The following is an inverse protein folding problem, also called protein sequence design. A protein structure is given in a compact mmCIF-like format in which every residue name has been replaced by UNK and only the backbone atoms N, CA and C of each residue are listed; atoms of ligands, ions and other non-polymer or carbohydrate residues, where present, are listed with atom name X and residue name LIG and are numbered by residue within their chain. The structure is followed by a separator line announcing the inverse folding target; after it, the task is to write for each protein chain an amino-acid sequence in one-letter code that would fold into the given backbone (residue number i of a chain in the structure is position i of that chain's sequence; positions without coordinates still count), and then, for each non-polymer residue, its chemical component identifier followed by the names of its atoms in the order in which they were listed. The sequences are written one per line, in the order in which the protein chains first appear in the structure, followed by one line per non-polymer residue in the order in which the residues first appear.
data_IF_796328046871
#
_entry.id   IF_796328046871
#
_cell.length_a   1.000
_cell.length_b   1.000
_cell.length_c   1.000
_cell.angle_alpha   90.00
_cell.angle_beta   90.00
_cell.angle_gamma   90.00
#
_symmetry.space_group_name_H-M   'P 1'
#
loop_
_entity.id
_entity.type
_entity.pdbx_description
1 polymer ?
#
# COMPACT_ATOMS: atom_id res chain seq x y z
N UNK A 1 3.97 38.37 -9.59
CA UNK A 1 3.94 36.93 -9.10
C UNK A 1 4.83 35.90 -10.40
N UNK A 2 5.12 35.66 -10.34
CA UNK A 2 6.87 34.79 -10.98
C UNK A 2 6.05 34.07 -11.82
N UNK A 3 6.32 34.06 -13.40
CA UNK A 3 5.51 33.63 -14.45
C UNK A 3 5.96 31.88 -13.94
N UNK A 4 4.95 31.09 -14.24
CA UNK A 4 4.46 29.87 -14.31
C UNK A 4 5.85 28.76 -14.80
N UNK A 5 5.89 29.39 -15.59
CA UNK A 5 7.50 28.42 -16.68
C UNK A 5 8.60 28.97 -15.91
N UNK A 6 9.04 30.01 -14.91
CA UNK A 6 10.09 30.09 -14.46
C UNK A 6 10.02 29.04 -13.27
N UNK A 7 8.65 29.18 -12.30
CA UNK A 7 8.95 27.81 -11.30
C UNK A 7 9.11 26.45 -11.98
N UNK A 8 7.66 26.40 -12.53
CA UNK A 8 8.64 24.44 -13.00
C UNK A 8 10.04 24.86 -13.37
N UNK A 9 10.79 25.42 -14.21
CA UNK A 9 11.98 25.53 -14.50
C UNK A 9 13.02 25.09 -13.30
N UNK A 10 12.66 26.35 -11.96
CA UNK A 10 13.58 26.08 -10.69
C UNK A 10 12.87 24.59 -9.87
N UNK A 11 11.71 23.85 -10.17
CA UNK A 11 11.25 22.84 -9.30
C UNK A 11 12.20 21.62 -10.51
N UNK A 12 12.54 21.66 -11.72
CA UNK A 12 12.89 21.10 -12.35
C UNK A 12 14.15 20.51 -12.23
N UNK A 13 14.89 21.51 -10.98
CA UNK A 13 16.33 21.22 -10.46
C UNK A 13 16.36 20.45 -9.02
N UNK A 14 14.78 20.70 -8.59
CA UNK A 14 14.34 19.86 -6.99
C UNK A 14 14.05 18.38 -6.85
N UNK A 15 14.78 18.05 -5.94
CA UNK A 15 14.25 16.59 -5.63
C UNK A 15 13.13 16.75 -5.00
N UNK A 16 12.33 15.39 -4.94
CA UNK A 16 10.93 15.56 -4.99
C UNK A 16 10.49 15.77 -3.77
N UNK A 17 11.89 15.38 -2.54
CA UNK A 17 10.88 16.43 -1.30
C UNK A 17 11.19 17.84 -1.09
N UNK A 18 12.39 18.20 -1.80
CA UNK A 18 12.00 19.31 -1.84
C UNK A 18 11.01 20.68 -2.05
N UNK A 19 10.46 19.51 -3.78
CA UNK A 19 9.29 20.44 -4.14
C UNK A 19 8.48 20.20 -3.42
N UNK A 20 7.82 19.07 -3.03
CA UNK A 20 6.85 19.14 -1.80
C UNK A 20 7.10 20.33 -0.86
N UNK A 21 8.55 20.29 0.11
CA UNK A 21 8.61 21.63 1.44
C UNK A 21 8.23 22.20 0.64
N UNK A 22 7.85 23.22 -0.57
CA UNK A 22 7.98 24.65 -1.04
C UNK A 22 6.41 24.78 -1.23
N UNK A 23 5.66 23.81 -1.24
CA UNK A 23 3.99 23.95 -0.98
C UNK A 23 3.51 24.61 -0.14
N UNK A 24 3.99 24.89 1.04
CA UNK A 24 4.09 25.62 2.55
C UNK A 24 3.81 26.90 1.87
N UNK A 25 4.81 27.42 0.69
CA UNK A 25 4.36 28.25 0.77
C UNK A 25 3.22 29.63 0.82
N UNK A 26 2.57 29.14 -0.85
CA UNK A 26 0.78 29.69 -0.69
C UNK A 26 0.44 28.59 -1.53
N UNK A 27 -1.36 28.87 -1.53
CA UNK A 27 -2.32 27.81 -2.55
C UNK A 27 -1.38 27.85 -3.90
N UNK A 28 -1.35 28.68 -4.59
CA UNK A 28 -0.72 28.41 -5.67
C UNK A 28 0.58 27.65 -6.16
N UNK A 29 1.24 28.15 -4.94
CA UNK A 29 2.71 27.43 -5.32
C UNK A 29 2.81 25.98 -4.97
N UNK A 30 1.59 25.51 -4.28
CA UNK A 30 1.03 23.97 -3.80
C UNK A 30 0.69 23.69 -4.99
N UNK A 31 -0.27 24.17 -5.54
CA UNK A 31 -0.97 23.46 -6.57
C UNK A 31 0.45 23.31 -7.50
N UNK A 32 0.70 24.12 -8.22
CA UNK A 32 2.07 24.60 -9.21
C UNK A 32 3.22 22.94 -8.85
N UNK A 33 3.70 23.14 -7.63
CA UNK A 33 4.42 21.86 -7.27
C UNK A 33 3.51 20.76 -7.27
N UNK A 34 2.47 20.39 -7.18
CA UNK A 34 1.96 19.06 -7.24
C UNK A 34 1.73 18.47 -8.44
N UNK A 35 1.61 19.39 -9.73
CA UNK A 35 0.92 19.23 -11.10
C UNK A 35 2.70 18.93 -11.60
N UNK A 36 3.44 19.86 -10.71
CA UNK A 36 4.85 19.69 -11.62
C UNK A 36 5.28 18.36 -10.98
N UNK A 37 4.78 17.96 -9.77
CA UNK A 37 5.38 16.30 -9.29
C UNK A 37 4.72 15.30 -10.35
N UNK A 38 3.61 15.28 -10.31
CA UNK A 38 2.65 14.25 -11.45
C UNK A 38 3.76 14.34 -12.92
N UNK A 39 3.74 15.55 -13.33
CA UNK A 39 4.81 15.79 -14.79
C UNK A 39 5.64 15.03 -14.67
N UNK A 40 6.28 15.04 -13.66
CA UNK A 40 7.52 14.28 -13.44
C UNK A 40 7.76 13.37 -13.74
N UNK A 41 6.88 12.66 -12.69
CA UNK A 41 6.72 10.99 -12.72
C UNK A 41 6.42 10.69 -14.09
N UNK A 42 5.63 11.54 -14.66
CA UNK A 42 4.80 10.89 -16.52
C UNK A 42 6.52 11.22 -16.52
N UNK A 43 7.14 12.20 -17.19
CA UNK A 43 8.00 12.57 -18.10
C UNK A 43 9.50 11.28 -17.93
N UNK A 44 9.46 10.80 -16.53
CA UNK A 44 10.40 9.81 -16.01
C UNK A 44 9.88 8.65 -16.21
N UNK A 45 8.81 8.19 -17.08
CA UNK A 45 7.75 6.51 -17.11
C UNK A 45 7.92 6.42 -15.77
N UNK A 46 7.78 6.71 -14.40
CA UNK A 46 8.05 6.36 -13.19
C UNK A 46 6.82 5.30 -12.85
N UNK A 47 6.71 3.98 -12.15
CA UNK A 47 5.88 3.39 -11.95
C UNK A 47 5.42 3.25 -10.85
N UNK A 48 4.39 2.33 -10.73
CA UNK A 48 4.28 1.76 -9.33
C UNK A 48 4.41 0.10 -10.03
N UNK A 49 4.96 -0.55 -9.19
CA UNK A 49 5.32 -2.32 -8.72
C UNK A 49 3.87 -2.66 -8.15
N UNK A 50 3.04 -3.71 -8.55
CA UNK A 50 2.50 -4.72 -7.41
C UNK A 50 3.32 -6.11 -7.30
N UNK A 51 3.69 -6.09 -6.01
CA UNK A 51 3.85 -7.21 -5.63
C UNK A 51 2.68 -8.57 -5.19
N UNK A 52 2.25 -9.63 -5.65
CA UNK A 52 1.15 -10.39 -5.44
C UNK A 52 1.82 -11.31 -5.44
N UNK A 53 1.20 -12.40 -3.76
CA UNK A 53 1.97 -13.76 -3.93
C UNK A 53 2.50 -13.93 -2.27
N UNK A 54 2.98 -15.04 -2.78
CA UNK A 54 4.02 -15.78 -1.08
C UNK A 54 5.11 -15.58 -1.26
N UNK A 55 6.20 -15.42 -0.36
CA UNK A 55 7.63 -15.71 -0.37
C UNK A 55 8.05 -16.56 -1.18
N UNK A 56 8.73 -16.62 -2.32
CA UNK A 56 9.39 -17.42 -3.27
C UNK A 56 8.39 -18.12 -4.51
N UNK A 57 7.42 -16.53 -4.89
CA UNK A 57 6.41 -16.97 -5.94
C UNK A 57 5.85 -16.02 -6.11
N UNK A 58 6.21 -14.45 -6.41
CA UNK A 58 5.84 -13.29 -6.43
C UNK A 58 5.86 -12.49 -7.70
N UNK A 59 4.68 -12.40 -8.17
CA UNK A 59 4.43 -11.73 -9.75
C UNK A 59 4.50 -10.23 -9.10
N UNK A 60 5.10 -9.70 -10.44
CA UNK A 60 5.19 -7.97 -10.48
C UNK A 60 4.25 -7.75 -11.74
N UNK A 61 3.32 -6.63 -11.28
CA UNK A 61 2.60 -6.25 -11.99
C UNK A 61 2.91 -4.67 -12.63
N UNK A 62 3.22 -4.36 -13.38
CA UNK A 62 3.75 -2.70 -13.34
C UNK A 62 2.29 -1.98 -14.03
N UNK A 63 2.25 -0.85 -13.38
CA UNK A 63 1.48 0.44 -13.50
C UNK A 63 1.96 1.57 -13.78
N UNK A 64 1.53 2.03 -14.76
CA UNK A 64 1.79 3.43 -15.29
C UNK A 64 0.83 4.64 -14.90
N UNK A 65 1.51 5.83 -14.58
CA UNK A 65 0.60 6.88 -14.30
C UNK A 65 -0.43 7.49 -15.49
N UNK A 66 -1.59 7.36 -15.13
CA UNK A 66 -2.99 7.50 -16.17
C UNK A 66 -3.06 8.92 -16.47
N UNK A 67 -4.05 9.43 -15.12
CA UNK A 67 -4.17 10.44 -15.00
C UNK A 67 -4.04 11.26 -13.21
N UNK A 68 -4.07 12.30 -13.59
CA UNK A 68 -4.22 13.15 -12.38
C UNK A 68 -5.06 13.88 -11.70
N UNK A 69 -6.12 14.20 -10.78
CA UNK A 69 -7.03 14.52 -10.17
C UNK A 69 -5.90 15.60 -9.34
N UNK A 70 -6.22 16.75 -10.01
CA UNK A 70 -5.84 17.81 -9.27
C UNK A 70 -6.25 18.38 -7.91
N UNK A 71 -7.53 18.40 -8.05
CA UNK A 71 -8.32 18.90 -7.03
C UNK A 71 -7.82 17.85 -5.48
N UNK A 72 -8.20 16.58 -5.60
CA UNK A 72 -7.68 15.48 -4.47
C UNK A 72 -6.40 14.86 -4.58
N UNK A 73 -5.65 15.66 -5.23
CA UNK A 73 -4.35 15.26 -5.38
C UNK A 73 -3.97 13.76 -5.51
N UNK A 74 -4.61 13.07 -6.47
CA UNK A 74 -4.73 11.51 -6.52
C UNK A 74 -3.94 11.36 -8.22
N UNK A 75 -3.18 10.48 -8.14
CA UNK A 75 -3.01 9.72 -9.15
C UNK A 75 -3.35 8.56 -9.22
N UNK A 76 -3.95 8.10 -10.69
CA UNK A 76 -4.36 7.34 -11.23
C UNK A 76 -3.18 6.32 -11.74
N UNK A 77 -3.08 4.90 -11.52
CA UNK A 77 -1.84 4.26 -11.94
C UNK A 77 -2.85 3.24 -12.42
N UNK A 78 -3.26 2.53 -14.01
CA UNK A 78 -3.55 1.84 -14.69
C UNK A 78 -2.18 0.93 -15.55
N UNK A 79 -2.72 -0.68 -15.86
CA UNK A 79 -1.98 -0.94 -16.55
C UNK A 79 -1.63 -0.54 -17.89
N UNK A 80 -0.86 -0.71 -18.88
CA UNK A 80 -0.76 -0.09 -20.70
C UNK A 80 -1.83 -1.14 -20.48
N UNK A 81 -2.79 -0.59 -21.36
CA UNK A 81 -3.98 -1.18 -22.38
C UNK A 81 -3.13 -2.31 -23.22
N UNK A 82 -3.42 -3.18 -23.08
CA UNK A 82 -2.26 -4.28 -23.79
C UNK A 82 -3.18 -4.62 -25.00
N UNK A 83 -2.32 -4.47 -26.03
CA UNK A 83 -2.67 -5.40 -27.13
C UNK A 83 -2.56 -6.75 -27.16
N UNK A 84 -2.44 -7.52 -26.07
CA UNK A 84 -2.86 -8.56 -25.48
C UNK A 84 -3.32 -9.03 -24.21
N UNK A 85 -4.33 -9.10 -24.16
CA UNK A 85 -5.60 -9.22 -22.49
C UNK A 85 -4.53 -10.08 -21.21
N UNK A 86 -3.61 -10.35 -21.58
CA UNK A 86 -2.60 -11.00 -20.88
C UNK A 86 -1.76 -10.84 -19.52
N UNK A 87 -0.97 -9.82 -19.63
CA UNK A 87 0.09 -8.92 -19.30
C UNK A 87 -0.47 -8.61 -17.97
N UNK A 88 -1.82 -8.31 -17.31
CA UNK A 88 -2.03 -7.59 -16.22
C UNK A 88 -2.97 -8.61 -15.16
N UNK A 89 -2.93 -10.16 -15.65
CA UNK A 89 -3.68 -11.39 -15.19
C UNK A 89 -2.28 -11.94 -14.07
N UNK A 90 -2.95 -11.89 -12.50
CA UNK A 90 -1.77 -12.78 -12.20
C UNK A 90 -2.81 -13.95 -11.71
N UNK A 91 -2.23 -15.73 -12.17
CA UNK A 91 -2.74 -16.95 -11.92
C UNK A 91 -2.39 -17.33 -10.38
N UNK A 92 -3.27 -17.44 -9.98
CA UNK A 92 -3.49 -17.90 -8.47
C UNK A 92 -3.65 -19.87 -8.32
N UNK A 93 -2.76 -20.01 -7.63
CA UNK A 93 -3.40 -21.77 -7.34
C UNK A 93 -4.50 -21.61 -6.38
N UNK A 94 -5.75 -22.69 -6.67
CA UNK A 94 -7.23 -22.38 -6.13
C UNK A 94 -6.69 -22.40 -4.30
N UNK A 95 -5.70 -23.41 -3.81
CA UNK A 95 -5.31 -23.20 -2.63
C UNK A 95 -5.35 -22.44 -1.82
N UNK A 96 -4.22 -21.22 -2.71
CA UNK A 96 -4.25 -19.63 -2.33
C UNK A 96 -5.21 -19.64 -1.52
N UNK A 97 -5.33 -19.53 -0.59
CA UNK A 97 -6.46 -18.51 0.73
C UNK A 97 -6.52 -17.83 0.56
N UNK A 98 -5.32 -17.31 0.67
CA UNK A 98 -4.65 -15.49 0.88
C UNK A 98 -3.63 -15.33 -0.14
N UNK A 99 -4.00 -13.90 -0.72
CA UNK A 99 -3.34 -13.31 -1.34
C UNK A 99 -2.29 -11.87 -0.91
N UNK A 100 -1.43 -11.83 -1.08
CA UNK A 100 -0.58 -10.52 -0.19
C UNK A 100 -0.45 -9.81 -0.99
N UNK A 101 -0.60 -8.33 -1.51
CA UNK A 101 -0.14 -7.38 -2.00
C UNK A 101 0.41 -6.14 -1.40
N UNK A 102 1.57 -6.26 -1.86
CA UNK A 102 2.65 -4.74 -1.81
C UNK A 102 2.59 -3.79 -2.50
N UNK A 103 1.90 -2.99 -2.83
CA UNK A 103 2.74 -1.64 -3.99
C UNK A 103 3.49 -0.96 -3.48
N UNK A 104 4.90 -0.79 -4.89
CA UNK A 104 5.90 -0.28 -4.68
C UNK A 104 6.33 0.81 -5.69
N UNK A 105 6.57 2.15 -5.12
CA UNK A 105 6.66 3.17 -6.21
C UNK A 105 8.16 2.80 -6.70
N UNK A 106 8.47 3.38 -7.80
CA UNK A 106 9.88 2.77 -8.58
C UNK A 106 10.97 3.86 -8.21
N UNK A 107 10.74 5.05 -7.53
CA UNK A 107 11.75 5.63 -7.02
C UNK A 107 12.25 5.69 -6.09
N UNK A 108 11.66 4.83 -5.08
CA UNK A 108 12.13 4.60 -3.58
C UNK A 108 12.94 4.08 -3.31
N UNK A 109 13.01 3.10 -4.66
CA UNK A 109 14.86 2.45 -4.81
C UNK A 109 16.07 3.49 -5.22
N UNK A 110 15.53 4.64 -5.60
CA UNK A 110 17.12 5.55 -5.80
C UNK A 110 17.32 5.60 -4.71
N UNK A 111 17.03 5.76 -3.00
CA UNK A 111 17.30 5.77 -1.92
C UNK A 111 18.04 5.37 -1.19
N UNK A 112 18.05 3.62 -1.34
CA UNK A 112 18.55 2.30 -0.53
C UNK A 112 20.15 2.88 -0.51
N UNK A 113 20.90 3.97 -1.47
CA UNK A 113 22.37 3.81 -1.53
C UNK A 113 22.95 4.97 -0.67
N UNK A 114 22.02 5.15 0.36
CA UNK A 114 22.49 6.25 1.83
C UNK A 114 22.00 5.49 2.68
N UNK A 115 22.14 4.42 3.11
CA UNK A 115 22.19 3.45 4.47
C UNK A 115 23.39 4.54 4.68
N UNK A 116 23.40 4.56 6.07
CA UNK A 116 23.98 5.63 6.87
C UNK A 116 25.34 4.38 6.89
N UNK A 117 26.17 4.95 6.13
CA UNK A 117 27.78 4.38 6.30
C UNK A 117 28.18 5.35 7.31
N UNK A 118 27.85 5.45 8.55
CA UNK A 118 28.20 6.05 9.13
C UNK A 118 28.82 4.99 10.30
N UNK A 119 30.21 5.28 10.33
CA UNK A 119 31.04 4.20 11.59
C UNK A 119 31.07 3.96 12.48
N UNK A 120 30.15 5.26 12.94
CA UNK A 120 29.06 4.73 14.20
C UNK A 120 28.68 3.66 14.24
N UNK A 121 27.69 2.55 12.91
CA UNK A 121 27.19 1.50 13.35
C UNK A 121 28.03 0.35 13.14
N UNK A 122 29.11 0.45 13.15
CA UNK A 122 30.43 -0.22 13.03
C UNK A 122 30.98 -0.84 14.35
N UNK A 123 30.94 0.50 15.17
CA UNK A 123 31.12 0.85 16.74
C UNK A 123 30.49 0.05 17.70
N UNK A 124 28.88 -0.34 17.33
CA UNK A 124 28.19 -0.88 18.11
C UNK A 124 28.29 -2.56 18.03
N UNK A 125 28.07 -2.65 18.78
CA UNK A 125 27.44 -4.54 18.97
C UNK A 125 26.62 -5.13 18.43
N UNK A 126 26.66 -6.32 18.21
CA UNK A 126 25.50 -6.71 17.17
C UNK A 126 23.92 -6.58 17.41
N UNK A 127 23.55 -6.55 18.68
CA UNK A 127 22.17 -6.25 18.96
C UNK A 127 21.99 -5.17 19.08
N UNK A 128 22.80 -4.05 19.19
CA UNK A 128 22.48 -2.60 18.59
C UNK A 128 22.43 -2.48 17.63
N UNK A 129 23.09 -2.70 16.30
CA UNK A 129 23.31 -2.33 15.14
C UNK A 129 21.73 -2.86 14.82
N UNK A 130 21.57 -4.36 15.14
CA UNK A 130 20.31 -5.08 14.60
C UNK A 130 19.20 -4.02 15.06
N UNK A 131 19.21 -3.12 16.68
CA UNK A 131 17.75 -2.58 16.64
C UNK A 131 17.51 -0.89 15.96
N UNK A 132 18.98 -0.80 15.72
CA UNK A 132 19.28 0.78 15.28
C UNK A 132 18.69 0.37 13.78
N UNK A 133 18.95 -0.30 12.86
CA UNK A 133 18.21 -0.79 11.47
C UNK A 133 17.19 -1.16 11.74
N UNK A 134 16.94 -1.93 12.27
CA UNK A 134 15.42 -2.14 12.57
C UNK A 134 14.11 -1.06 12.88
N UNK A 135 14.97 0.47 13.79
CA UNK A 135 14.21 1.44 13.60
C UNK A 135 14.25 2.33 12.69
N UNK A 136 15.36 2.52 12.21
CA UNK A 136 15.90 3.72 11.46
C UNK A 136 15.77 3.02 10.02
N UNK A 137 16.21 2.45 9.34
CA UNK A 137 15.77 2.02 7.82
C UNK A 137 13.77 1.55 7.56
N UNK A 138 13.41 1.99 9.09
CA UNK A 138 11.86 1.04 8.98
C UNK A 138 11.33 2.55 7.72
N UNK A 139 10.44 2.10 7.10
CA UNK A 139 9.61 2.72 5.76
C UNK A 139 8.44 2.50 5.75
N UNK A 140 7.21 3.11 6.71
CA UNK A 140 6.13 2.47 6.59
C UNK A 140 5.29 2.04 5.20
N UNK A 141 5.68 3.49 4.22
CA UNK A 141 4.89 3.01 3.22
C UNK A 141 5.55 2.22 2.06
N UNK A 142 7.03 1.44 2.15
CA UNK A 142 7.54 0.71 1.84
C UNK A 142 7.24 -0.80 2.21
N UNK A 143 6.77 -0.63 3.65
CA UNK A 143 6.20 -1.77 4.67
C UNK A 143 5.25 -2.49 4.47
N UNK A 144 4.00 -1.19 4.03
CA UNK A 144 2.39 -1.69 3.97
C UNK A 144 1.83 -2.54 3.04
N UNK A 145 1.38 -3.28 3.65
CA UNK A 145 1.32 -4.75 2.60
C UNK A 145 -0.50 -4.97 2.76
N UNK A 146 -1.28 -4.84 1.87
CA UNK A 146 -2.62 -5.09 2.12
C UNK A 146 -3.24 -6.66 1.71
N UNK A 147 -4.01 -7.42 2.21
CA UNK A 147 -4.87 -8.04 2.50
C UNK A 147 -5.76 -8.24 0.84
N UNK A 148 -5.87 -8.97 -0.28
CA UNK A 148 -6.98 -9.39 -1.03
C UNK A 148 -7.73 -10.35 -0.31
N UNK A 149 -9.13 -10.20 -0.64
CA UNK A 149 -10.42 -10.90 -0.06
C UNK A 149 -10.44 -11.84 -1.70
N UNK A 150 -10.16 -13.12 -1.67
CA UNK A 150 -10.82 -13.70 -2.78
C UNK A 150 -12.55 -14.16 -2.45
N UNK A 151 -13.51 -13.59 -3.76
CA UNK A 151 -14.76 -14.13 -3.69
C UNK A 151 -14.75 -15.46 -3.35
N UNK A 152 -16.02 -16.06 -2.76
CA UNK A 152 -16.34 -17.61 -2.71
C UNK A 152 -17.03 -18.11 -4.12
N UNK A 153 -17.72 -17.05 -4.71
CA UNK A 153 -18.60 -16.77 -5.54
C UNK A 153 -18.27 -16.78 -6.78
N UNK A 154 -16.99 -16.60 -7.55
CA UNK A 154 -16.47 -16.34 -9.01
C UNK A 154 -17.02 -15.61 -9.80
N UNK A 155 -17.58 -14.30 -9.29
CA UNK A 155 -18.32 -13.45 -10.44
C UNK A 155 -17.08 -12.11 -10.29
N UNK A 156 -17.58 -12.09 -11.51
CA UNK A 156 -16.34 -10.78 -11.92
C UNK A 156 -16.58 -9.38 -11.54
N UNK A 157 -16.84 -9.29 -10.19
CA UNK A 157 -16.91 -7.97 -9.62
C UNK A 157 -15.88 -7.29 -9.19
N UNK A 158 -15.61 -6.12 -9.55
CA UNK A 158 -14.91 -5.39 -8.96
C UNK A 158 -14.78 -5.15 -7.36
N UNK A 159 -13.48 -5.28 -7.26
CA UNK A 159 -13.56 -5.24 -5.62
C UNK A 159 -11.77 -4.22 -4.67
N UNK A 160 -12.54 -3.85 -3.87
CA UNK A 160 -11.60 -2.53 -3.62
C UNK A 160 -11.11 -2.93 -2.00
N UNK A 161 -9.55 -2.60 -2.23
CA UNK A 161 -8.97 -2.52 -0.90
C UNK A 161 -7.95 -1.32 -0.42
N UNK A 162 -8.29 -0.70 0.40
CA UNK A 162 -7.00 0.49 0.58
C UNK A 162 -7.02 0.94 2.29
N UNK A 163 -6.25 1.90 1.97
CA UNK A 163 -5.81 2.82 3.09
C UNK A 163 -6.07 4.27 3.61
N UNK A 164 -5.40 4.78 3.70
CA UNK A 164 -5.78 6.19 4.18
C UNK A 164 -4.79 7.09 2.53
N UNK A 165 -3.81 6.64 2.05
CA UNK A 165 -3.35 7.31 0.73
C UNK A 165 -3.29 6.46 -0.41
N UNK A 166 -4.27 5.13 -0.11
CA UNK A 166 -3.78 4.43 -1.46
C UNK A 166 -5.15 3.70 -1.60
N UNK A 167 -5.65 3.22 -2.70
CA UNK A 167 -6.91 2.46 -3.14
C UNK A 167 -6.69 1.73 -4.21
N UNK A 168 -6.61 0.03 -4.09
CA UNK A 168 -6.44 -0.52 -5.11
C UNK A 168 -7.61 -1.35 -5.73
N UNK A 169 -8.10 -1.00 -7.02
CA UNK A 169 -9.06 -1.78 -7.87
C UNK A 169 -9.04 -3.20 -8.22
N UNK A 170 -8.91 -4.28 -8.41
CA UNK A 170 -9.21 -5.47 -8.94
C UNK A 170 -10.18 -6.43 -8.89
N UNK A 171 -10.23 -7.40 -9.88
CA UNK A 171 -11.50 -8.47 -9.64
C UNK A 171 -10.83 -9.52 -10.03
N UNK A 172 -11.89 -10.87 -9.81
CA UNK A 172 -11.08 -12.09 -10.24
C UNK A 172 -12.29 -12.83 -11.18
N UNK A 173 -11.71 -14.14 -12.29
CA UNK A 173 -12.35 -14.71 -12.71
C UNK A 173 -11.71 -16.22 -12.48
N UNK A 174 -12.60 -16.71 -12.43
CA UNK A 174 -12.52 -18.51 -11.81
C UNK A 174 -13.12 -18.85 -12.95
N UNK A 175 -12.15 -19.62 -13.40
CA UNK A 175 -12.54 -20.13 -14.94
C UNK A 175 -12.74 -21.61 -14.75
N UNK A 176 -14.06 -21.86 -15.19
CA UNK A 176 -15.13 -23.03 -15.10
C UNK A 176 -15.56 -22.87 -16.37
N UNK A 177 -15.00 -21.94 -17.85
CA UNK A 177 -15.70 -21.81 -18.67
C UNK A 177 -14.39 -21.43 -19.76
N UNK A 178 -13.19 -21.06 -19.56
CA UNK A 178 -12.33 -20.90 -20.64
C UNK A 178 -11.47 -22.07 -20.76
N UNK A 179 -11.99 -23.26 -21.35
CA UNK A 179 -10.95 -24.36 -21.49
C UNK A 179 -11.35 -24.53 -23.34
N UNK A 180 -10.88 -23.49 -23.70
CA UNK A 180 -10.96 -23.90 -24.93
C UNK A 180 -9.65 -23.22 -25.74
N UNK A 181 -8.33 -22.34 -25.38
CA UNK A 181 -7.40 -21.66 -25.80
C UNK A 181 -6.08 -21.82 -24.72
N UNK A 182 -5.29 -22.79 -25.16
CA UNK A 182 -4.07 -22.85 -23.90
C UNK A 182 -2.69 -21.65 -24.60
N UNK A 183 -2.67 -20.75 -24.06
CA UNK A 183 -1.89 -19.97 -24.27
C UNK A 183 -0.38 -20.26 -24.07
N UNK A 184 0.56 -20.64 -25.65
CA UNK A 184 1.90 -21.21 -25.42
C UNK A 184 3.02 -20.23 -25.12
N UNK A 185 2.32 -19.12 -24.08
CA UNK A 185 3.86 -17.94 -24.06
C UNK A 185 3.34 -18.18 -22.24
N UNK A 186 3.25 -18.94 -21.55
CA UNK A 186 3.04 -18.53 -19.93
C UNK A 186 4.41 -18.26 -19.21
N UNK A 187 3.93 -16.93 -19.16
CA UNK A 187 5.74 -16.20 -18.44
C UNK A 187 5.96 -17.30 -17.18
N UNK A 188 6.91 -17.97 -17.64
CA UNK A 188 7.88 -18.87 -16.30
C UNK A 188 8.45 -17.84 -15.44
N UNK A 189 7.88 -18.21 -14.33
CA UNK A 189 8.70 -17.99 -13.06
C UNK A 189 10.07 -17.80 -12.95
N UNK A 190 10.44 -16.60 -12.64
CA UNK A 190 11.76 -15.88 -12.54
C UNK A 190 11.42 -15.99 -11.60
N UNK A 191 11.57 -16.15 -10.10
CA UNK A 191 12.48 -16.70 -9.17
C UNK A 191 13.10 -14.97 -9.10
N UNK A 192 13.17 -14.14 -8.64
CA UNK A 192 14.16 -13.47 -8.14
C UNK A 192 14.87 -13.93 -6.98
N UNK A 193 15.93 -14.47 -6.93
CA UNK A 193 16.63 -14.79 -5.57
C UNK A 193 17.85 -13.45 -5.16
N UNK A 194 16.65 -13.13 -3.84
CA UNK A 194 17.37 -12.24 -3.15
C UNK A 194 18.99 -12.76 -2.52
N UNK A 195 19.66 -12.39 -3.28
CA UNK A 195 21.18 -12.71 -3.22
C UNK A 195 21.71 -12.35 -2.03
N UNK A 196 21.72 -13.69 -0.86
CA UNK A 196 22.75 -14.03 -0.19
C UNK A 196 22.77 -15.93 0.13
N UNK A 197 23.11 -16.31 -0.71
CA UNK A 197 23.52 -17.93 -0.23
C UNK A 197 23.85 -18.33 -1.34
N UNK A 198 25.29 -18.67 -1.88
CA UNK A 198 26.00 -19.48 -2.32
C UNK A 198 26.16 -20.71 -1.72
N UNK A 199 25.73 -21.80 -2.05
CA UNK A 199 26.30 -23.39 -2.28
C UNK A 199 24.93 -24.65 -2.33
N UNK A 200 25.48 -25.23 -3.38
CA UNK A 200 25.36 -26.61 -3.98
C UNK A 200 23.70 -26.30 -4.28
N UNK A 201 24.43 -27.55 -5.65
CA UNK A 201 23.17 -27.69 -7.04
C UNK A 201 22.39 -28.89 -6.29
N UNK A 202 21.33 -29.66 -6.99
CA UNK A 202 20.39 -31.03 -6.63
C UNK A 202 19.53 -30.92 -5.77
N UNK A 203 18.37 -30.56 -6.35
CA UNK A 203 17.21 -31.23 -5.65
C UNK A 203 15.81 -31.51 -6.62
N UNK A 204 16.05 -32.68 -7.40
CA UNK A 204 15.30 -34.02 -7.37
C UNK A 204 13.52 -33.66 -7.24
N UNK A 205 13.31 -32.06 -7.65
CA UNK A 205 12.17 -31.95 -8.07
C UNK A 205 11.29 -31.87 -9.08
N UNK A 206 12.07 -31.83 -10.00
CA UNK A 206 11.27 -32.05 -11.57
C UNK A 206 10.42 -33.29 -11.66
N UNK A 207 10.17 -34.27 -10.90
CA UNK A 207 9.31 -35.27 -10.86
C UNK A 207 7.92 -35.41 -9.79
N UNK A 208 7.26 -34.44 -9.98
CA UNK A 208 6.16 -34.71 -9.55
C UNK A 208 4.81 -34.87 -10.35
N UNK A 209 4.67 -35.44 -11.09
CA UNK A 209 3.45 -35.64 -12.33
C UNK A 209 2.09 -34.72 -11.59
N UNK A 210 1.64 -33.82 -13.21
CA UNK A 210 0.37 -33.97 -13.30
C UNK A 210 -0.93 -33.90 -11.94
N UNK A 211 -0.34 -33.15 -10.91
CA UNK A 211 -1.69 -32.89 -10.03
C UNK A 211 -2.57 -32.20 -10.56
N UNK A 212 -4.06 -32.78 -10.99
CA UNK A 212 -5.18 -32.35 -11.59
C UNK A 212 -5.34 -30.45 -11.75
N UNK A 213 -6.00 -30.75 -13.16
CA UNK A 213 -6.39 -29.31 -13.13
C UNK A 213 -7.17 -28.47 -11.99
N UNK A 214 -6.80 -27.91 -11.01
CA UNK A 214 -6.76 -27.27 -9.51
C UNK A 214 -7.00 -25.71 -10.57
N UNK A 215 -8.79 -25.78 -10.01
CA UNK A 215 -9.05 -24.61 -10.72
C UNK A 215 -8.23 -23.41 -10.27
N UNK A 216 -7.61 -22.85 -11.73
CA UNK A 216 -6.96 -21.57 -11.49
C UNK A 216 -7.48 -20.04 -10.91
N UNK A 217 -7.39 -19.07 -10.07
CA UNK A 217 -7.98 -17.68 -9.87
C UNK A 217 -7.07 -16.76 -10.68
N UNK A 218 -8.00 -16.38 -11.97
CA UNK A 218 -7.25 -15.37 -12.31
C UNK A 218 -7.54 -13.81 -11.96
N UNK A 219 -6.42 -13.44 -11.12
CA UNK A 219 -6.83 -12.10 -10.51
C UNK A 219 -6.06 -10.75 -11.54
N UNK A 220 -6.98 -10.27 -11.51
CA UNK A 220 -6.37 -8.27 -12.11
C UNK A 220 -6.43 -7.08 -11.89
N UNK A 221 -5.69 -6.78 -11.20
CA UNK A 221 -5.79 -5.28 -11.34
C UNK A 221 -5.86 -4.55 -12.15
N UNK A 222 -7.16 -3.43 -12.08
CA UNK A 222 -7.12 -2.52 -12.88
C UNK A 222 -6.86 -1.48 -12.66
N UNK A 223 -6.52 -0.79 -11.77
CA UNK A 223 -6.32 0.76 -11.39
C UNK A 223 -5.70 0.68 -9.47
N UNK A 224 -4.64 1.49 -9.63
CA UNK A 224 -4.53 2.05 -8.20
C UNK A 224 -4.26 3.55 -8.14
N UNK A 225 -5.20 4.14 -7.23
CA UNK A 225 -5.45 5.51 -7.07
C UNK A 225 -4.40 5.75 -5.73
N UNK A 226 -3.38 6.50 -5.64
CA UNK A 226 -2.21 7.35 -4.79
C UNK A 226 -2.59 8.43 -4.81
N UNK A 227 -2.29 8.60 -3.59
CA UNK A 227 -2.48 10.39 -2.68
C UNK A 227 -0.99 10.74 -2.98
N UNK A 228 -0.07 11.89 -3.71
CA UNK A 228 0.97 12.40 -3.76
C UNK A 228 1.70 12.51 -2.43
N UNK A 229 0.79 12.47 -1.51
CA UNK A 229 1.88 12.40 -0.14
C UNK A 229 2.09 10.90 0.51
N UNK A 230 1.47 9.90 -0.35
CA UNK A 230 1.85 8.65 0.20
C UNK A 230 2.89 8.42 -0.59
N UNK A 231 2.90 8.64 -1.75
CA UNK A 231 3.92 8.54 -2.77
C UNK A 231 6.21 8.98 -2.15
N UNK A 232 5.38 10.27 -1.91
CA UNK A 232 6.35 11.10 -1.16
C UNK A 232 6.96 10.61 0.49
N UNK A 233 6.16 9.91 1.20
CA UNK A 233 6.33 9.37 2.21
C UNK A 233 7.28 8.23 1.97
N UNK A 234 7.04 7.98 1.39
CA UNK A 234 8.08 6.79 1.13
C UNK A 234 10.15 7.00 1.11
N UNK A 235 9.96 8.47 0.36
CA UNK A 235 11.41 9.05 0.91
C UNK A 235 11.54 9.74 1.83
N UNK A 236 10.65 10.06 3.21
CA UNK A 236 10.75 10.96 3.85
C UNK A 236 9.38 10.29 4.83
N UNK A 237 9.70 9.45 5.62
CA UNK A 237 8.85 9.19 6.50
C UNK A 237 7.93 9.92 7.57
N UNK A 238 8.60 10.78 7.63
CA UNK A 238 7.54 12.33 8.36
C UNK A 238 6.31 12.70 7.75
N UNK A 239 6.63 12.72 6.39
CA UNK A 239 4.99 13.01 5.38
C UNK A 239 4.12 11.98 5.82
N UNK A 240 2.84 12.29 6.55
CA UNK A 240 1.92 11.25 6.54
C UNK A 240 0.78 11.50 5.46
N UNK A 241 0.71 10.00 5.01
CA UNK A 241 -0.72 9.88 3.58
C UNK A 241 -1.74 11.05 4.44
N UNK A 242 -2.44 11.89 3.23
CA UNK A 242 -3.64 12.77 3.14
C UNK A 242 -4.37 11.30 2.64
N UNK A 243 -5.84 11.57 3.18
CA UNK A 243 -7.08 10.73 2.63
C UNK A 243 -7.54 10.84 1.41
N UNK A 244 -7.58 10.19 0.51
CA UNK A 244 -8.01 10.02 -0.73
C UNK A 244 -9.62 10.24 -0.56
N UNK A 245 -9.67 11.56 -1.79
CA UNK A 245 -11.19 12.07 -2.12
C UNK A 245 -12.36 12.48 -0.68
N UNK A 246 -11.02 13.39 -0.08
CA UNK A 246 -11.76 14.24 1.63
C UNK A 246 -13.06 14.52 1.27
N UNK A 247 -13.31 14.89 0.44
CA UNK A 247 -14.89 15.23 -0.18
C UNK A 247 -16.20 14.59 -0.01
N UNK A 248 -15.68 13.27 -1.02
CA UNK A 248 -16.57 11.99 -1.05
C UNK A 248 -17.08 11.60 0.28
N UNK A 249 -15.78 11.52 1.25
CA UNK A 249 -16.10 10.97 2.28
C UNK A 249 -16.91 12.33 3.43
N UNK A 250 -16.89 12.80 3.35
CA UNK A 250 -18.00 14.07 3.66
C UNK A 250 -19.19 13.76 3.24
N UNK A 251 -19.50 13.44 2.24
CA UNK A 251 -20.43 13.29 1.58
C UNK A 251 -21.16 11.94 2.06
N UNK A 252 -20.41 11.52 2.18
CA UNK A 252 -21.30 9.88 2.34
C UNK A 252 -20.89 9.38 4.06
N UNK A 253 -20.36 10.77 4.96
CA UNK A 253 -21.13 10.51 6.20
C UNK A 253 -22.28 11.72 6.57
N UNK A 254 -22.61 12.56 5.54
CA UNK A 254 -23.79 13.50 5.67
C UNK A 254 -24.49 12.31 5.79
N UNK A 255 -24.71 11.55 4.57
CA UNK A 255 -25.68 10.66 3.89
C UNK A 255 -26.00 9.87 4.83
N UNK A 256 -24.94 9.24 5.60
CA UNK A 256 -25.11 8.01 6.87
C UNK A 256 -25.89 8.83 8.01
N UNK A 257 -25.95 9.90 7.97
CA UNK A 257 -26.26 10.69 8.99
C UNK A 257 -27.98 10.45 8.90
N UNK A 258 -28.22 11.50 7.90
CA UNK A 258 -29.12 11.21 7.89
C UNK A 258 -30.35 10.04 7.26
N UNK A 259 -29.72 8.71 7.20
CA UNK A 259 -30.21 7.18 7.77
C UNK A 259 -30.10 7.07 9.13
N UNK A 260 -29.91 8.08 10.14
CA UNK A 260 -29.91 7.82 11.57
C UNK A 260 -28.87 6.66 11.95
N UNK A 261 -27.28 6.28 11.20
CA UNK A 261 -26.71 5.42 11.02
C UNK A 261 -25.25 6.39 11.69
N UNK A 262 -25.29 7.50 12.57
CA UNK A 262 -24.19 8.90 13.00
C UNK A 262 -23.57 7.88 13.88
N UNK A 263 -24.37 6.95 14.96
CA UNK A 263 -23.94 5.65 15.93
C UNK A 263 -22.97 4.60 15.48
N UNK A 264 -22.99 4.50 14.65
CA UNK A 264 -22.64 2.98 13.76
C UNK A 264 -21.09 3.55 13.58
N UNK A 265 -20.07 2.93 13.97
CA UNK A 265 -18.86 3.17 13.69
C UNK A 265 -18.33 2.45 12.41
N UNK A 266 -18.45 3.09 10.99
CA UNK A 266 -17.99 2.28 10.01
C UNK A 266 -16.60 2.57 9.78
N UNK A 267 -15.80 0.94 9.48
CA UNK A 267 -14.09 1.83 9.43
C UNK A 267 -14.05 2.04 7.76
N UNK A 268 -13.84 3.53 7.64
CA UNK A 268 -13.35 4.28 7.03
C UNK A 268 -12.62 3.68 5.48
N UNK A 269 -12.11 2.41 5.56
CA UNK A 269 -11.31 1.62 4.49
C UNK A 269 -12.19 0.68 4.30
N UNK A 270 -13.10 0.60 4.46
CA UNK A 270 -13.97 -1.02 4.29
C UNK A 270 -14.38 -1.40 2.65
N UNK A 271 -14.17 -2.47 1.81
CA UNK A 271 -14.75 -2.50 1.03
C UNK A 271 -15.67 -1.96 0.56
N UNK A 272 -17.03 -2.14 1.28
CA UNK A 272 -18.33 -1.64 1.03
C UNK A 272 -17.96 0.15 1.13
N UNK A 273 -17.55 0.97 1.97
CA UNK A 273 -17.34 2.41 2.00
C UNK A 273 -15.84 2.48 0.54
N UNK A 274 -14.87 1.97 0.23
CA UNK A 274 -14.26 2.51 -0.67
C UNK A 274 -15.14 2.13 -2.08
N UNK A 275 -16.13 0.82 -1.68
CA UNK A 275 -17.18 1.25 -3.14
C UNK A 275 -17.79 2.51 -3.52
N UNK A 276 -18.49 2.74 -2.15
CA UNK A 276 -19.47 3.89 -2.58
C UNK A 276 -18.42 5.46 -2.54
N UNK A 277 -17.49 5.27 -2.20
CA UNK A 277 -16.39 6.23 -2.65
C UNK A 277 -15.39 6.74 -3.91
N UNK A 278 -15.98 4.90 -4.53
CA UNK A 278 -14.65 4.81 -5.68
C UNK A 278 -15.79 4.97 -6.99
N UNK A 279 -17.27 4.51 -6.62
CA UNK A 279 -18.42 4.90 -7.35
C UNK A 279 -19.02 6.50 -7.52
N UNK A 280 -18.66 7.00 -6.98
CA UNK A 280 -19.11 8.41 -6.73
C UNK A 280 -18.61 9.47 -7.83
N UNK A 281 -20.03 9.67 -8.72
CA UNK A 281 -19.79 10.63 -9.49
C UNK A 281 -18.43 11.90 -9.86
N UNK A 282 -18.40 12.06 -10.97
CA UNK A 282 -17.52 13.85 -11.04
C UNK A 282 -18.11 14.66 -10.01
N UNK A 283 -19.49 14.62 -9.88
CA UNK A 283 -19.81 15.84 -8.99
C UNK A 283 -20.50 15.55 -7.91
N UNK A 284 -19.67 14.40 -7.27
CA UNK A 284 -19.81 13.37 -5.88
C UNK A 284 -20.32 13.46 -5.39
N UNK A 285 -21.79 13.07 -6.37
CA UNK A 285 -23.10 12.25 -6.11
C UNK A 285 -22.67 11.02 -5.95
N UNK A 286 -23.46 10.27 -4.73
CA UNK A 286 -23.23 9.03 -3.97
C UNK A 286 -24.48 8.23 -4.86
N UNK A 287 -23.54 6.59 -5.19
CA UNK A 287 -24.13 5.68 -6.22
C UNK A 287 -25.55 5.20 -5.19
N UNK A 288 -26.39 5.19 -5.77
CA UNK A 288 -27.81 4.43 -4.59
C UNK A 288 -27.56 3.32 -4.54
N UNK A 289 -26.77 2.34 -5.32
CA UNK A 289 -26.53 0.93 -5.07
C UNK A 289 -25.61 0.90 -4.86
N UNK A 290 -24.62 1.40 -4.53
CA UNK A 290 -23.43 1.18 -3.55
C UNK A 290 -23.91 1.39 -1.96
N UNK A 291 -24.65 3.05 -1.90
CA UNK A 291 -25.09 3.12 -0.75
C UNK A 291 -25.61 1.87 -0.23
N UNK A 292 -27.09 1.51 -0.95
CA UNK A 292 -28.04 0.24 -0.57
C UNK A 292 -27.22 -0.75 0.21
N UNK A 293 -26.24 -1.10 -0.81
CA UNK A 293 -25.46 -2.01 -0.45
C UNK A 293 -24.67 -1.84 0.91
N UNK A 294 -23.79 -1.06 1.04
CA UNK A 294 -23.42 -0.67 2.69
C UNK A 294 -24.50 -0.48 3.66
N UNK A 295 -25.62 0.00 3.16
CA UNK A 295 -26.66 -0.07 4.25
C UNK A 295 -27.67 -1.71 4.46
N UNK A 296 -27.76 -2.55 4.00
CA UNK A 296 -28.23 -3.60 3.65
C UNK A 296 -27.11 -4.56 4.80
N UNK A 297 -26.16 -4.06 4.86
CA UNK A 297 -24.82 -4.93 5.40
C UNK A 297 -25.48 -5.14 7.63
N UNK A 298 -25.19 -6.43 7.43
CA UNK A 298 -25.57 -6.27 8.80
C UNK A 298 -24.61 -5.35 10.22
N UNK A 299 -25.34 -4.89 10.82
CA UNK A 299 -25.16 -3.69 11.91
C UNK A 299 -23.79 -3.87 12.82
N UNK A 300 -23.08 -5.13 12.78
CA UNK A 300 -21.97 -5.30 13.07
C UNK A 300 -20.75 -5.22 12.25
N UNK A 301 -20.60 -4.07 11.59
CA UNK A 301 -19.09 -4.02 11.54
C UNK A 301 -18.84 -3.03 12.43
N UNK A 302 -17.99 -4.15 13.27
CA UNK A 302 -16.97 -3.92 14.45
C UNK A 302 -16.16 -3.19 14.10
N UNK A 303 -15.88 -1.75 14.19
CA UNK A 303 -14.24 -1.01 13.93
C UNK A 303 -13.40 -2.45 13.56
N UNK A 304 -12.39 -2.34 12.34
CA UNK A 304 -11.56 -3.42 11.57
C UNK A 304 -10.59 -3.90 12.89
N UNK A 305 -9.74 -4.41 13.28
CA UNK A 305 -9.29 -4.91 14.78
C UNK A 305 -8.20 -4.04 14.14
N UNK A 306 -7.47 -3.59 12.65
CA UNK A 306 -6.25 -2.47 12.48
C UNK A 306 -6.72 -1.35 12.43
N UNK A 307 -7.97 -0.93 12.22
CA UNK A 307 -8.51 0.16 12.76
C UNK A 307 -8.39 0.56 14.19
N UNK A 308 -9.00 -0.17 14.92
CA UNK A 308 -9.20 0.21 16.46
C UNK A 308 -7.64 0.18 17.09
N UNK A 309 -6.84 -0.97 16.60
CA UNK A 309 -5.15 -0.87 16.74
C UNK A 309 -4.52 0.48 16.54
N UNK A 310 -4.84 0.77 15.44
CA UNK A 310 -4.20 2.31 14.54
C UNK A 310 -4.65 3.72 15.40
N UNK A 311 -6.03 3.46 15.57
CA UNK A 311 -6.59 4.36 16.67
C UNK A 311 -6.21 4.50 18.06
N UNK A 312 -5.46 3.14 19.10
CA UNK A 312 -5.09 2.87 19.83
C UNK A 312 -3.85 3.53 19.88
N UNK A 313 -3.10 2.97 19.11
CA UNK A 313 -1.68 3.65 18.64
C UNK A 313 -1.55 5.41 18.75
N UNK A 314 -2.47 5.70 17.98
CA UNK A 314 -2.76 7.20 17.79
C UNK A 314 -2.90 7.98 19.25
N UNK A 315 -3.59 7.35 19.86
CA UNK A 315 -4.20 7.81 21.44
C UNK A 315 -2.81 7.91 22.14
N UNK A 316 -2.01 7.05 22.26
CA UNK A 316 -0.47 6.52 22.79
C UNK A 316 0.18 8.15 21.91
N UNK A 317 0.13 8.29 21.19
CA UNK A 317 1.19 9.43 20.79
C UNK A 317 1.84 9.03 19.60
N UNK A 318 1.68 7.54 19.37
CA UNK A 318 2.50 6.58 18.45
C UNK A 318 1.83 6.63 17.23
N UNK A 319 2.79 7.24 16.22
CA UNK A 319 2.66 6.73 14.74
C UNK A 319 2.37 5.34 14.35
N UNK A 320 0.98 5.41 14.08
CA UNK A 320 0.02 4.48 13.56
C UNK A 320 0.08 3.44 12.68
N UNK A 321 1.11 3.67 11.33
CA UNK A 321 1.98 3.05 10.32
C UNK A 321 2.83 2.02 11.09
N UNK A 322 3.43 2.17 11.84
CA UNK A 322 4.29 1.47 12.83
C UNK A 322 3.60 0.19 12.76
N UNK A 323 2.43 -0.66 12.93
CA UNK A 323 2.05 -1.87 12.48
C UNK A 323 2.09 -2.41 11.45
N UNK A 324 3.11 -1.99 10.18
CA UNK A 324 3.82 -2.35 9.25
C UNK A 324 5.31 -2.86 9.71
N UNK A 325 5.87 -2.32 10.67
CA UNK A 325 7.25 -2.72 11.60
C UNK A 325 7.40 -4.13 12.00
N UNK A 326 6.57 -4.36 12.88
CA UNK A 326 5.76 -5.75 13.55
C UNK A 326 5.46 -6.78 13.37
N UNK A 327 6.49 -7.68 12.66
CA UNK A 327 6.17 -9.16 11.59
C UNK A 327 5.04 -9.53 12.74
N UNK A 328 4.55 -9.38 13.72
CA UNK A 328 3.46 -10.20 14.58
C UNK A 328 2.38 -9.74 14.66
N UNK A 329 2.37 -7.98 14.07
CA UNK A 329 0.96 -7.66 14.25
C UNK A 329 1.16 -7.60 12.41
N UNK A 330 1.86 -7.89 11.40
CA UNK A 330 1.62 -8.08 10.08
C UNK A 330 0.86 -9.59 9.58
N UNK A 331 1.67 -10.47 10.35
CA UNK A 331 0.40 -11.84 10.59
C UNK A 331 -0.80 -11.51 11.25
N UNK A 332 -1.04 -11.07 12.24
CA UNK A 332 -2.82 -10.60 12.34
C UNK A 332 -3.51 -10.19 11.28
N UNK A 333 -2.40 -8.88 10.82
CA UNK A 333 -3.13 -8.83 9.43
C UNK A 333 -3.66 -9.08 8.36
N UNK A 334 -2.70 -10.07 8.16
CA UNK A 334 -3.22 -10.79 6.88
C UNK A 334 -3.76 -12.11 7.31
N UNK A 335 -4.09 -12.75 8.34
CA UNK A 335 -4.98 -13.78 8.54
C UNK A 335 -6.22 -13.55 8.45
N UNK A 336 -7.28 -14.77 7.98
CA UNK A 336 -8.63 -14.92 7.74
C UNK A 336 -9.34 -14.29 8.88
N UNK A 337 -8.97 -14.69 9.83
CA UNK A 337 -9.60 -14.73 11.36
C UNK A 337 -9.39 -13.37 12.07
N UNK A 338 -10.33 -12.81 12.84
CA UNK A 338 -9.67 -11.81 13.82
C UNK A 338 -9.12 -12.42 14.54
N UNK A 339 -7.65 -11.34 15.23
CA UNK A 339 -6.99 -12.17 15.84
C UNK A 339 -7.41 -12.26 17.30
N UNK A 340 -6.80 -13.28 18.06
CA UNK A 340 -7.29 -13.41 19.45
C UNK A 340 -6.81 -12.35 20.45
N UNK A 341 -5.54 -11.85 20.22
CA UNK A 341 -5.40 -10.75 21.12
C UNK A 341 -5.60 -9.37 20.66
N UNK A 342 -6.19 -8.33 21.63
CA UNK A 342 -7.09 -7.45 21.69
C UNK A 342 -5.95 -6.19 21.27
N UNK A 343 -7.07 -5.38 20.42
CA UNK A 343 -5.61 -4.54 19.94
C UNK A 343 -5.14 -3.54 21.10
N UNK A 344 -5.74 -3.60 22.26
CA UNK A 344 -4.94 -2.85 23.45
C UNK A 344 -3.67 -3.59 24.01
N UNK A 345 -4.14 -4.58 23.71
CA UNK A 345 -2.95 -5.55 23.97
C UNK A 345 -1.55 -5.74 23.42
N UNK A 346 -1.76 -5.45 22.34
CA UNK A 346 -0.73 -5.57 20.93
C UNK A 346 -0.64 -3.95 20.60
N UNK A 347 -0.92 -2.96 21.32
CA UNK A 347 -0.29 -2.05 21.13
C UNK A 347 0.21 -1.54 22.81
N UNK A 348 0.12 -2.04 23.71
CA UNK A 348 0.96 -1.49 25.10
C UNK A 348 2.40 -2.64 24.50
N UNK A 349 2.23 -3.70 24.20
CA UNK A 349 3.69 -4.30 23.31
C UNK A 349 4.47 -3.71 22.36
N UNK A 350 4.02 -2.61 21.61
CA UNK A 350 4.64 -1.71 20.75
C UNK A 350 4.76 -0.31 21.27
N UNK A 351 4.40 -0.22 22.32
CA UNK A 351 4.59 1.15 22.78
C UNK A 351 5.55 1.22 23.93
N UNK A 352 5.84 -0.16 24.58
CA UNK A 352 6.73 -0.62 25.19
C UNK A 352 8.27 -0.66 24.38
N UNK A 353 7.96 -1.25 23.33
CA UNK A 353 9.34 -1.90 22.53
C UNK A 353 9.96 -0.11 21.98
N UNK A 354 8.45 0.71 21.86
CA UNK A 354 9.11 2.12 20.85
C UNK A 354 9.67 3.30 22.11
N UNK A 355 8.57 2.61 23.27
CA UNK A 355 9.80 3.27 24.79
C UNK A 355 11.46 2.54 25.06
N UNK A 356 11.93 1.35 25.01
CA UNK A 356 12.77 1.05 25.32
C UNK A 356 13.79 1.38 23.84
N UNK A 357 12.66 1.63 22.79
CA UNK A 357 14.01 2.07 21.81
C UNK A 357 14.26 3.83 21.85
N UNK A 358 13.59 4.17 22.29
CA UNK A 358 13.91 5.84 22.49
C UNK A 358 15.07 6.25 23.55
N UNK A 359 14.76 5.35 24.81
CA UNK A 359 15.51 5.67 25.76
C UNK A 359 17.13 5.28 25.17
N UNK A 360 17.23 3.58 24.55
CA UNK A 360 18.33 3.36 24.17
C UNK A 360 19.14 4.39 23.03
N UNK A 361 18.36 5.11 22.36
CA UNK A 361 18.60 6.00 20.88
C UNK A 361 19.62 7.19 21.61
N UNK A 362 18.72 7.79 22.81
CA UNK A 362 19.14 8.69 23.69
C UNK A 362 20.60 8.26 24.48
N UNK A 363 20.71 6.78 24.78
CA UNK A 363 21.69 6.87 25.30
C UNK A 363 23.23 6.36 24.54
N UNK A 364 22.63 5.63 23.55
CA UNK A 364 23.67 5.52 22.14
C UNK A 364 24.26 6.66 21.60
N UNK A 365 23.35 8.10 21.67
CA UNK A 365 23.78 9.63 21.34
C UNK A 365 24.62 10.41 22.21
N UNK A 366 24.51 9.57 23.37
CA UNK A 366 25.18 10.40 24.17
C UNK A 366 26.58 9.57 24.05
N UNK A 367 27.02 8.41 24.43
CA UNK A 367 27.99 7.64 24.54
C UNK A 367 29.20 8.11 23.01
N UNK A 368 27.94 8.17 22.15
CA UNK A 368 28.66 8.88 20.49
C UNK A 368 28.99 10.42 20.79
N UNK A 369 28.97 10.74 21.43
CA UNK A 369 29.49 12.74 22.27
C UNK A 369 30.40 12.79 22.94
N UNK A 370 30.49 11.45 23.52
CA UNK A 370 31.52 11.49 24.54
C UNK A 370 33.28 10.71 23.88
N UNK A 371 33.38 10.65 22.64
CA UNK A 371 34.15 10.61 21.78
C UNK A 371 34.27 11.95 20.45
#
# INVERSE_FOLDING_TARGET
MLAVEILDKIFSYLAYQEIYRIRSVCKTWKQQCEYHLYLSIKAKKTKLYVKIGKKGRTTLVDMKPHQFDAENQVIEFKCQQPQDDDDNVVYLDHDTKHVKTQVQFSEWYQQEATAPNSDLLLDLNLVDRAQVLFHLQYNPSMEQVHRLVLPSDGQHRLHYVGDKGIVITYSYNSDHQEQQEKPRNAVQFRGIDDSTTHTSQQSIFDQRDAAAASGTICLRIHSIHANLSWLLSGFNTRIAPEPLYPKRYQVLADALSAHSLSDKHICAYSESVLKCIMTMSSDDTLDPDALSQLLDQPAAQEVSWKEALQAKLQSLGIDPRVIYKYTFVKNYMLQQDTPRAKPDDVAKVIQESEEAWVIKRLNLIRELRQF
#
